data_IF_870173523392
#
_entry.id   IF_870173523392
#
_cell.length_a   1.000
_cell.length_b   1.000
_cell.length_c   1.000
_cell.angle_alpha   90.00
_cell.angle_beta   90.00
_cell.angle_gamma   90.00
#
_symmetry.space_group_name_H-M   'P 1'
#
loop_
_entity.id
_entity.type
_entity.pdbx_description
1 polymer ?
#
# COMPACT_ATOMS: atom_id res chain seq x y z
N UNK A 1 -8.57 -1.81 15.05
CA UNK A 1 -7.03 -2.00 16.12
C UNK A 1 -5.86 -2.31 15.83
N UNK A 2 -5.86 -3.82 15.27
CA UNK A 2 -4.83 -4.41 14.78
C UNK A 2 -3.62 -4.13 13.83
N UNK A 3 -4.53 -2.94 12.45
CA UNK A 3 -3.75 -2.39 11.34
C UNK A 3 -2.97 -1.30 11.76
N UNK A 4 -3.61 -0.47 13.18
CA UNK A 4 -3.56 0.73 13.82
C UNK A 4 -2.33 0.17 14.89
N UNK A 5 -1.59 -0.83 14.97
CA UNK A 5 -0.41 -0.95 15.80
C UNK A 5 0.92 -1.72 15.01
N UNK A 6 2.02 -1.39 15.47
CA UNK A 6 3.02 -2.24 14.59
C UNK A 6 3.91 -2.82 16.18
N UNK A 7 4.27 -4.09 16.40
CA UNK A 7 4.77 -4.71 17.65
C UNK A 7 6.50 -4.68 17.39
N UNK A 8 7.45 -4.61 18.37
CA UNK A 8 8.72 -4.21 17.94
C UNK A 8 9.20 -4.94 18.98
N UNK A 9 9.88 -5.87 18.81
CA UNK A 9 10.99 -7.04 19.90
C UNK A 9 11.94 -6.73 20.23
N UNK A 10 12.64 -6.98 21.22
CA UNK A 10 13.89 -6.39 21.49
C UNK A 10 14.38 -5.46 21.87
N UNK A 11 13.41 -4.63 22.17
CA UNK A 11 13.43 -3.18 22.71
C UNK A 11 12.92 -3.00 23.56
N UNK A 12 12.80 -1.76 24.83
CA UNK A 12 12.13 -1.25 26.16
C UNK A 12 11.18 -0.51 25.79
N UNK A 13 10.05 -0.90 27.00
CA UNK A 13 8.55 -0.34 26.14
C UNK A 13 8.31 1.34 26.48
N UNK A 14 9.38 1.61 27.40
CA UNK A 14 9.75 3.09 27.27
C UNK A 14 10.32 3.77 25.54
N UNK A 15 10.36 2.58 24.59
CA UNK A 15 10.87 3.05 23.66
C UNK A 15 9.12 3.47 22.69
N UNK A 16 8.23 2.66 23.28
CA UNK A 16 6.79 2.78 22.52
C UNK A 16 6.37 3.79 22.51
N UNK A 17 6.09 4.52 21.07
CA UNK A 17 5.31 5.81 20.55
C UNK A 17 3.88 5.51 19.50
N UNK A 18 3.46 6.91 19.55
CA UNK A 18 2.21 7.18 18.50
C UNK A 18 2.87 7.82 17.68
N UNK A 19 2.61 7.38 16.21
CA UNK A 19 2.91 7.75 15.27
C UNK A 19 2.09 8.27 14.92
N UNK A 20 1.97 9.92 14.00
CA UNK A 20 0.87 10.19 12.73
C UNK A 20 1.32 8.92 11.63
N UNK A 21 0.06 9.24 11.17
CA UNK A 21 0.11 8.01 9.94
C UNK A 21 -0.14 6.68 10.22
N UNK A 22 0.41 5.92 9.19
CA UNK A 22 -0.07 4.60 9.18
C UNK A 22 1.50 3.82 8.87
N UNK A 23 1.71 2.56 9.56
CA UNK A 23 2.91 1.73 9.45
C UNK A 23 2.85 0.96 8.33
N UNK A 24 2.42 0.47 7.68
CA UNK A 24 2.77 -0.93 6.59
C UNK A 24 4.13 -1.40 6.76
N UNK A 25 3.58 -2.98 7.43
CA UNK A 25 4.72 -4.23 7.70
C UNK A 25 5.28 -3.97 6.18
N UNK A 26 6.09 -3.56 4.98
CA UNK A 26 6.49 -3.62 4.00
C UNK A 26 7.63 -2.74 3.76
N UNK A 27 8.47 -3.19 2.99
CA UNK A 27 9.50 -2.46 2.63
C UNK A 27 8.92 -1.86 1.19
N UNK A 28 9.78 -1.29 0.51
CA UNK A 28 9.36 -0.22 -0.27
C UNK A 28 10.11 -1.63 -2.20
N UNK A 29 9.17 -1.63 -2.50
CA UNK A 29 9.87 -2.75 -3.65
C UNK A 29 10.58 -1.79 -4.66
N UNK A 30 10.41 -0.47 -4.59
CA UNK A 30 10.77 0.92 -5.58
C UNK A 30 11.07 1.82 -4.40
N UNK A 31 11.61 2.71 -4.46
CA UNK A 31 11.72 3.89 -3.11
C UNK A 31 12.48 4.92 -4.51
N UNK A 32 11.49 6.18 -4.29
CA UNK A 32 12.12 7.05 -4.61
C UNK A 32 11.88 8.10 -3.80
N UNK A 33 12.63 9.15 -3.14
CA UNK A 33 12.03 9.89 -2.21
C UNK A 33 11.85 10.96 -2.28
N UNK A 34 10.63 11.50 -2.01
CA UNK A 34 9.87 12.70 -2.37
C UNK A 34 9.42 13.50 -1.46
N UNK A 35 9.31 14.76 -1.77
CA UNK A 35 8.76 15.85 -0.29
C UNK A 35 7.77 16.21 -0.65
N UNK A 36 6.69 17.14 0.29
CA UNK A 36 5.62 17.16 0.14
C UNK A 36 4.52 16.09 -0.11
N UNK A 37 3.01 16.65 -0.92
CA UNK A 37 2.21 15.65 -1.09
C UNK A 37 2.14 14.99 -1.92
N UNK A 38 1.95 13.75 -2.06
CA UNK A 38 2.42 12.68 -3.09
C UNK A 38 0.66 12.04 -3.28
N UNK A 39 0.52 12.08 -4.97
CA UNK A 39 -0.61 11.07 -5.02
C UNK A 39 -0.11 9.63 -5.26
N UNK A 40 -1.35 9.22 -4.79
CA UNK A 40 -0.92 7.75 -4.79
C UNK A 40 -2.27 6.56 -5.01
N UNK A 41 -1.58 6.11 -5.62
CA UNK A 41 -2.98 5.24 -6.23
C UNK A 41 -3.16 3.37 -5.75
N UNK A 42 -4.20 2.63 -5.27
CA UNK A 42 -3.95 1.29 -4.69
C UNK A 42 -4.18 0.49 -5.87
N UNK A 43 -3.75 -0.43 -5.75
CA UNK A 43 -4.22 -1.30 -7.17
C UNK A 43 -4.38 -2.78 -6.18
N UNK A 44 -5.36 -3.54 -6.36
CA UNK A 44 -5.20 -5.02 -6.33
C UNK A 44 -4.88 -6.21 -7.50
N UNK A 45 -4.63 -5.49 -8.52
CA UNK A 45 -3.97 -6.50 -9.68
C UNK A 45 -2.71 -6.19 -10.26
N UNK A 46 -1.87 -7.25 -10.94
CA UNK A 46 -0.72 -6.63 -11.64
C UNK A 46 -0.92 -5.86 -12.70
N UNK A 47 -0.45 -4.96 -12.55
CA UNK A 47 -0.18 -3.79 -13.37
C UNK A 47 0.99 -4.35 -15.50
N UNK A 48 1.12 -5.75 -14.95
CA UNK A 48 1.98 -5.98 -16.45
C UNK A 48 0.21 -6.73 -16.88
N UNK A 49 -0.10 -6.64 -18.07
CA UNK A 49 -0.59 -7.61 -18.76
C UNK A 49 -0.20 -9.29 -18.85
N UNK A 50 -0.88 -10.17 -18.29
CA UNK A 50 -1.21 -11.70 -18.46
C UNK A 50 -0.97 -12.24 -20.13
N UNK A 51 -0.55 -13.07 -20.55
CA UNK A 51 -0.35 -13.32 -22.00
C UNK A 51 -1.77 -13.92 -22.41
N UNK A 52 -2.57 -14.98 -20.77
CA UNK A 52 -3.37 -15.48 -21.33
C UNK A 52 -4.45 -15.11 -19.27
N UNK A 53 -4.86 -15.02 -19.50
CA UNK A 53 -6.31 -15.45 -18.77
C UNK A 53 -6.15 -16.52 -17.60
N UNK A 54 -6.92 -16.68 -16.53
CA UNK A 54 -6.53 -18.04 -15.36
C UNK A 54 -6.91 -18.86 -16.21
N UNK A 55 -6.04 -20.49 -16.35
CA UNK A 55 -6.79 -21.16 -16.79
C UNK A 55 -6.81 -21.25 -18.39
N UNK A 56 -6.20 -20.62 -18.94
CA UNK A 56 -5.83 -20.24 -20.52
C UNK A 56 -4.57 -20.48 -20.71
N UNK A 57 -4.42 -21.25 -21.57
CA UNK A 57 -3.26 -21.58 -22.62
C UNK A 57 -2.62 -20.57 -23.38
N UNK A 58 -1.31 -20.17 -23.66
CA UNK A 58 -0.95 -19.06 -24.92
C UNK A 58 -0.03 -19.98 -25.72
N UNK A 59 -1.14 -20.05 -26.94
CA UNK A 59 -0.18 -20.58 -27.80
C UNK A 59 0.96 -20.03 -28.57
N UNK A 60 1.66 -20.54 -28.84
CA UNK A 60 2.83 -19.36 -29.68
C UNK A 60 2.96 -20.03 -30.91
N UNK A 61 2.80 -19.87 -31.96
CA UNK A 61 3.45 -20.72 -33.38
C UNK A 61 4.06 -20.11 -34.02
N UNK A 62 5.11 -19.05 -33.72
CA UNK A 62 6.13 -18.37 -34.31
C UNK A 62 6.78 -17.88 -32.77
N UNK A 63 8.34 -17.62 -33.67
CA UNK A 63 8.96 -16.93 -32.84
C UNK A 63 8.64 -14.99 -32.73
N UNK A 64 8.18 -14.94 -34.36
CA UNK A 64 7.81 -13.60 -34.48
C UNK A 64 6.46 -13.14 -34.04
N UNK A 65 5.40 -13.87 -33.65
CA UNK A 65 4.59 -14.11 -32.74
C UNK A 65 5.02 -13.88 -31.36
N UNK A 66 5.66 -14.42 -30.97
CA UNK A 66 5.91 -14.10 -29.18
C UNK A 66 6.74 -13.04 -28.70
N UNK A 67 7.63 -12.34 -30.25
CA UNK A 67 8.36 -11.29 -29.71
C UNK A 67 7.25 -10.03 -30.08
N UNK A 68 6.21 -10.28 -31.10
CA UNK A 68 5.74 -9.15 -30.92
C UNK A 68 4.25 -9.08 -29.74
N UNK A 69 4.26 -10.56 -28.77
CA UNK A 69 3.34 -10.13 -27.90
C UNK A 69 3.87 -9.57 -27.02
N UNK A 70 5.39 -9.86 -26.62
CA UNK A 70 6.40 -9.18 -25.73
C UNK A 70 6.38 -7.91 -25.58
N UNK A 71 6.47 -7.08 -27.30
CA UNK A 71 6.80 -6.08 -27.56
C UNK A 71 5.10 -5.20 -26.84
N UNK A 72 4.05 -5.83 -27.55
CA UNK A 72 2.93 -5.52 -26.41
C UNK A 72 2.69 -5.51 -25.23
N UNK A 73 3.23 -6.33 -24.67
CA UNK A 73 3.06 -6.24 -22.89
C UNK A 73 4.11 -5.12 -22.33
N UNK A 74 5.32 -5.32 -23.29
CA UNK A 74 6.23 -4.03 -22.42
C UNK A 74 5.58 -2.67 -22.71
N UNK A 75 4.91 -2.77 -23.70
CA UNK A 75 4.44 -1.36 -24.31
C UNK A 75 3.61 -1.01 -23.64
N UNK A 76 2.33 -1.72 -23.27
CA UNK A 76 1.24 -1.19 -22.28
C UNK A 76 1.68 -1.23 -21.06
N UNK A 77 2.91 -1.89 -20.15
CA UNK A 77 3.52 -1.46 -18.75
C UNK A 77 3.84 -0.08 -19.22
N UNK A 78 4.40 0.32 -20.39
CA UNK A 78 4.87 1.84 -20.07
C UNK A 78 3.68 2.79 -20.88
N UNK A 79 2.66 2.18 -21.12
CA UNK A 79 1.41 3.28 -21.38
C UNK A 79 1.12 3.65 -20.05
N UNK A 80 1.11 2.49 -19.10
CA UNK A 80 0.15 2.75 -17.54
C UNK A 80 0.82 3.54 -17.00
N UNK A 81 2.53 3.10 -16.84
CA UNK A 81 3.91 3.98 -16.05
C UNK A 81 3.26 5.46 -16.58
N UNK A 82 3.65 5.60 -18.21
CA UNK A 82 3.20 7.29 -18.25
C UNK A 82 2.13 7.50 -17.94
N UNK A 83 0.62 7.23 -17.81
CA UNK A 83 -0.66 7.33 -17.57
C UNK A 83 -0.44 7.65 -15.94
N UNK A 84 0.12 6.87 -15.31
CA UNK A 84 0.32 7.32 -13.75
C UNK A 84 1.33 8.59 -13.51
N UNK A 85 2.16 9.17 -14.18
CA UNK A 85 3.21 9.58 -14.48
C UNK A 85 2.32 10.99 -14.74
N UNK A 86 1.65 11.49 -15.95
CA UNK A 86 0.57 12.03 -16.35
C UNK A 86 -0.47 12.75 -15.69
N UNK A 87 -0.70 11.62 -14.82
CA UNK A 87 -1.28 12.02 -13.60
C UNK A 87 -0.80 12.73 -12.72
N UNK A 88 0.59 13.14 -12.18
CA UNK A 88 1.32 12.98 -11.17
C UNK A 88 1.06 12.27 -10.05
N UNK A 89 0.73 10.96 -10.28
CA UNK A 89 0.98 9.84 -9.45
C UNK A 89 2.64 9.61 -9.34
N UNK A 90 2.91 9.36 -7.75
CA UNK A 90 4.14 9.64 -7.54
C UNK A 90 4.10 8.20 -5.97
N UNK A 91 3.24 7.45 -5.89
CA UNK A 91 3.28 6.17 -5.01
C UNK A 91 2.29 5.07 -5.92
N UNK A 92 2.38 3.73 -5.46
CA UNK A 92 1.79 2.85 -5.78
C UNK A 92 1.37 2.07 -4.93
N UNK A 93 0.28 1.76 -4.34
CA UNK A 93 0.37 0.59 -3.06
C UNK A 93 -0.50 -0.70 -3.71
N UNK A 94 0.25 -1.42 -3.88
CA UNK A 94 -0.22 -3.13 -4.51
C UNK A 94 -0.37 -3.83 -3.43
N UNK A 95 -1.91 -4.78 -3.37
CA UNK A 95 -2.08 -5.70 -3.06
C UNK A 95 -0.93 -6.97 -3.06
N UNK A 96 -0.83 -6.83 -4.62
CA UNK A 96 -0.18 -8.63 -5.27
C UNK A 96 1.21 -7.91 -5.52
N UNK A 97 1.92 -8.92 -5.35
CA UNK A 97 3.37 -8.80 -6.27
C UNK A 97 3.18 -8.13 -7.65
N UNK A 98 4.38 -7.07 -7.82
CA UNK A 98 3.98 -6.58 -9.30
C UNK A 98 4.97 -7.24 -9.74
N UNK A 99 5.35 -7.15 -11.14
CA UNK A 99 6.22 -7.89 -11.98
C UNK A 99 7.53 -7.11 -11.74
N UNK A 100 8.53 -7.53 -12.03
CA UNK A 100 9.95 -6.48 -12.09
C UNK A 100 10.00 -6.03 -13.30
N UNK A 101 9.38 -5.58 -14.66
CA UNK A 101 9.57 -4.64 -15.50
C UNK A 101 8.12 -3.62 -15.28
N UNK A 102 7.15 -4.14 -14.09
CA UNK A 102 6.65 -2.98 -13.34
C UNK A 102 7.26 -2.32 -12.57
N UNK A 103 8.26 -2.57 -11.49
CA UNK A 103 9.18 -2.43 -10.61
C UNK A 103 10.16 -1.64 -11.22
N UNK A 104 10.75 -1.61 -12.42
CA UNK A 104 12.20 -1.25 -13.02
C UNK A 104 11.44 0.32 -14.08
N UNK A 105 10.13 -0.06 -14.65
CA UNK A 105 9.84 1.32 -15.19
C UNK A 105 9.13 1.97 -13.89
N UNK A 106 8.47 1.31 -12.86
CA UNK A 106 7.94 2.91 -11.74
C UNK A 106 9.67 3.17 -11.25
N UNK A 107 10.38 3.09 -10.92
CA UNK A 107 11.79 3.66 -10.76
C UNK A 107 11.96 5.07 -11.94
N UNK A 108 12.31 4.17 -13.30
CA UNK A 108 12.55 5.62 -14.58
C UNK A 108 11.19 6.37 -14.49
N UNK A 109 10.22 5.93 -14.02
CA UNK A 109 9.34 7.19 -14.43
C UNK A 109 8.91 8.19 -12.68
N UNK A 110 9.56 7.72 -11.23
CA UNK A 110 9.95 8.04 -10.30
C UNK A 110 8.67 8.01 -9.11
N UNK A 111 8.09 6.79 -9.78
CA UNK A 111 7.59 6.29 -8.47
C UNK A 111 7.55 5.18 -7.89
N UNK A 112 7.27 5.73 -6.44
CA UNK A 112 7.90 4.54 -5.31
C UNK A 112 6.11 3.46 -5.54
N UNK A 113 6.85 2.15 -4.96
CA UNK A 113 6.37 1.35 -5.17
C UNK A 113 5.90 0.21 -3.70
N UNK A 114 4.74 0.26 -3.60
CA UNK A 114 5.18 -0.59 -1.49
C UNK A 114 4.22 -1.86 -2.41
N UNK A 115 4.55 -3.31 -2.38
CA UNK A 115 3.66 -4.43 -2.69
C UNK A 115 3.34 -5.25 -1.64
N UNK A 116 2.76 -6.20 -2.83
CA UNK A 116 2.28 -7.78 -1.06
C UNK A 116 1.45 -7.19 -0.10
N UNK A 117 0.53 -5.82 -0.13
CA UNK A 117 -0.16 -4.90 1.34
C UNK A 117 -1.40 -6.01 1.32
N UNK A 118 -1.69 -6.43 2.57
CA UNK A 118 -3.22 -7.72 2.53
C UNK A 118 -4.08 -6.74 2.50
N UNK A 119 -5.16 -7.52 2.37
CA UNK A 119 -6.76 -7.54 1.76
C UNK A 119 -6.70 -6.31 3.39
N UNK A 120 -6.51 -6.40 4.78
CA UNK A 120 -6.65 -5.61 5.77
C UNK A 120 -6.63 -4.35 5.34
N UNK A 121 -5.09 -3.75 4.62
CA UNK A 121 -4.25 -3.00 4.67
C UNK A 121 -5.11 -1.78 3.82
N UNK A 122 -5.36 -2.65 2.37
CA UNK A 122 -5.97 -1.98 1.15
C UNK A 122 -7.24 -1.71 1.68
N UNK A 123 -8.23 -2.45 2.63
CA UNK A 123 -9.54 -1.85 2.95
C UNK A 123 -8.84 -0.55 3.62
N UNK A 124 -8.63 -0.60 4.80
CA UNK A 124 -8.16 0.68 5.91
C UNK A 124 -7.70 1.66 4.51
N UNK A 125 -7.18 1.27 3.90
CA UNK A 125 -6.37 2.77 2.84
C UNK A 125 -7.29 3.38 2.20
N UNK A 126 -8.43 2.85 1.58
CA UNK A 126 -9.93 2.86 1.11
C UNK A 126 -10.86 3.66 1.84
N UNK A 127 -10.92 2.69 3.16
CA UNK A 127 -11.83 3.62 4.21
C UNK A 127 -11.02 5.22 4.66
N UNK A 128 -10.02 5.16 4.71
CA UNK A 128 -9.04 6.76 5.28
C UNK A 128 -9.11 7.64 4.52
N UNK A 129 -8.69 6.98 2.95
CA UNK A 129 -8.89 8.28 2.09
C UNK A 129 -10.05 7.97 0.95
N UNK A 130 -10.90 7.26 1.11
CA UNK A 130 -12.20 7.34 0.39
C UNK A 130 -12.12 6.66 -0.93
N UNK A 131 -10.80 6.35 -1.34
CA UNK A 131 -10.45 5.51 -3.17
C UNK A 131 -11.10 4.20 -3.00
N UNK A 132 -11.02 3.95 -3.94
CA UNK A 132 -11.34 2.88 -4.61
C UNK A 132 -10.32 1.98 -5.51
N UNK A 133 -9.68 0.79 -5.54
CA UNK A 133 -8.86 0.19 -6.04
C UNK A 133 -8.89 0.38 -7.51
N UNK A 134 -7.63 1.25 -8.12
CA UNK A 134 -7.75 0.97 -9.58
C UNK A 134 -7.00 -0.26 -10.36
N UNK A 135 -8.15 -0.24 -11.14
CA UNK A 135 -8.26 -1.54 -12.03
C UNK A 135 -7.66 -1.59 -13.44
N UNK A 136 -6.93 -1.59 -13.94
CA UNK A 136 -6.16 -1.28 -15.17
C UNK A 136 -7.11 -2.41 -16.40
N UNK A 137 -8.14 -3.16 -16.47
CA UNK A 137 -8.44 -3.78 -16.81
C UNK A 137 -9.24 -3.71 -18.35
N UNK A 138 -9.02 -3.98 -19.40
CA UNK A 138 -9.80 -3.65 -20.80
C UNK A 138 -8.50 -3.15 -21.98
N UNK A 139 -9.18 -2.89 -23.11
CA UNK A 139 -8.32 -1.84 -24.03
C UNK A 139 -8.09 -0.24 -23.90
N UNK A 140 -9.15 0.10 -22.61
CA UNK A 140 -8.95 1.04 -21.86
C UNK A 140 -7.71 1.63 -20.94
N UNK A 141 -6.82 1.73 -21.47
CA UNK A 141 -5.57 2.34 -20.76
C UNK A 141 -5.50 3.65 -20.25
N UNK A 142 -6.58 4.49 -21.16
CA UNK A 142 -7.01 5.81 -20.16
C UNK A 142 -8.47 5.78 -19.21
N UNK A 143 -8.78 4.20 -18.78
CA UNK A 143 -9.57 4.79 -17.97
C UNK A 143 -9.40 5.92 -16.98
N UNK A 144 -10.29 6.92 -16.35
CA UNK A 144 -9.81 7.73 -15.67
C UNK A 144 -9.62 7.30 -14.28
N UNK A 145 -8.01 7.33 -14.03
CA UNK A 145 -7.87 7.78 -12.75
C UNK A 145 -9.04 8.95 -11.89
N UNK A 146 -9.98 8.32 -11.55
CA UNK A 146 -10.66 9.01 -10.57
C UNK A 146 -10.59 9.14 -9.71
N UNK A 147 -9.89 8.02 -8.88
CA UNK A 147 -9.76 7.75 -7.06
C UNK A 147 -8.34 7.95 -7.18
N UNK A 148 -8.01 9.17 -6.40
CA UNK A 148 -6.29 9.31 -6.18
C UNK A 148 -6.23 9.35 -5.15
N UNK A 149 -5.98 8.89 -3.89
CA UNK A 149 -5.08 9.09 -2.38
C UNK A 149 -3.96 10.53 -2.64
N UNK A 150 -4.23 11.20 -1.39
CA UNK A 150 -3.19 12.31 -1.19
C UNK A 150 -2.45 11.87 -0.23
N UNK A 151 -1.08 11.77 0.12
CA UNK A 151 -0.48 11.14 0.96
C UNK A 151 0.60 12.65 1.88
N UNK A 152 0.29 12.70 2.54
CA UNK A 152 1.59 13.77 3.11
C UNK A 152 2.77 13.81 3.17
N UNK A 153 2.87 12.74 3.58
CA UNK A 153 4.63 11.82 3.45
C UNK A 153 4.60 10.69 3.14
N UNK A 154 5.59 9.60 2.33
CA UNK A 154 6.14 8.18 2.55
C UNK A 154 7.44 8.17 2.32
N UNK A 155 7.74 7.59 3.49
CA UNK A 155 8.88 7.30 3.75
C UNK A 155 9.41 5.91 4.88
N UNK A 156 10.77 5.61 3.99
CA UNK A 156 10.99 4.22 5.39
C UNK A 156 11.31 4.21 6.79
N UNK A 157 10.62 3.54 6.99
CA UNK A 157 10.78 3.44 8.69
C UNK A 157 11.68 2.15 9.51
N UNK A 158 12.18 2.20 10.01
CA UNK A 158 13.04 0.99 10.34
C UNK A 158 12.77 0.83 11.92
N UNK A 159 11.88 -0.19 11.91
CA UNK A 159 11.59 -0.68 13.12
C UNK A 159 11.70 -1.87 13.73
N UNK A 160 13.26 -2.03 14.67
CA UNK A 160 14.31 -2.86 15.34
C UNK A 160 14.73 -3.19 14.26
N UNK A 161 14.93 -4.66 13.45
CA UNK A 161 15.30 -5.00 12.19
C UNK A 161 14.31 -5.10 10.93
N UNK A 162 13.36 -4.87 11.15
CA UNK A 162 12.15 -4.74 10.29
C UNK A 162 12.09 -3.24 9.61
N UNK A 163 12.36 -3.69 8.03
CA UNK A 163 11.56 -2.01 7.27
C UNK A 163 10.55 -2.44 6.54
N UNK A 164 10.23 -0.84 7.68
CA UNK A 164 8.48 -0.96 7.17
C UNK A 164 8.54 0.49 6.14
N UNK A 165 6.96 0.94 6.12
CA UNK A 165 6.83 2.02 5.05
C UNK A 165 5.74 2.84 6.04
N UNK A 166 6.59 4.29 6.15
CA UNK A 166 5.24 4.68 7.23
C UNK A 166 4.72 6.40 6.19
N UNK A 167 3.75 6.42 5.87
CA UNK A 167 3.13 6.63 5.38
C UNK A 167 1.94 7.55 6.35
N UNK A 168 1.41 8.85 5.71
CA UNK A 168 0.67 9.60 5.94
C UNK A 168 -0.75 10.39 4.86
N UNK A 169 -1.78 10.54 5.01
CA UNK A 169 -2.99 10.81 4.48
C UNK A 169 -3.90 11.84 4.56
N UNK A 170 -3.91 12.80 3.48
CA UNK A 170 -5.03 13.81 3.94
C UNK A 170 -6.18 12.96 3.85
N UNK A 171 -6.85 12.81 5.13
CA UNK A 171 -8.11 11.87 5.71
C UNK A 171 -9.11 13.14 4.87
N UNK A 172 -9.69 12.22 4.58
CA UNK A 172 -11.19 12.98 3.82
C UNK A 172 -12.27 12.48 4.59
N UNK A 173 -11.82 12.24 6.02
CA UNK A 173 -13.03 12.30 7.30
C UNK A 173 -12.37 12.82 8.43
N UNK A 174 -13.28 13.41 9.24
CA UNK A 174 -12.43 13.58 10.93
C UNK A 174 -11.39 12.81 11.42
N UNK A 175 -11.03 11.54 10.83
CA UNK A 175 -10.38 10.57 11.36
C UNK A 175 -9.18 10.69 11.26
N UNK A 176 -8.29 10.96 12.39
CA UNK A 176 -6.50 11.20 11.73
C UNK A 176 -5.70 9.88 12.22
N UNK A 177 -5.72 9.27 11.14
CA UNK A 177 -5.00 8.09 11.47
C UNK A 177 -3.68 8.02 11.93
N UNK A 178 -3.61 7.35 12.97
CA UNK A 178 -2.05 7.25 13.76
C UNK A 178 -1.67 6.05 14.54
N UNK A 179 -0.41 5.41 13.83
CA UNK A 179 -0.07 4.33 14.71
C UNK A 179 0.45 3.83 16.02
N UNK A 180 0.21 3.04 16.80
CA UNK A 180 0.73 2.87 18.22
C UNK A 180 1.77 1.75 18.08
N UNK A 181 3.18 2.21 17.72
CA UNK A 181 4.54 1.56 18.03
C UNK A 181 4.77 0.98 19.28
N UNK A 182 4.59 -0.39 19.34
CA UNK A 182 4.18 -1.06 20.60
C UNK A 182 6.14 -1.68 21.28
N UNK A 183 6.38 -1.56 21.55
CA UNK A 183 8.04 -1.88 21.91
C UNK A 183 7.88 -3.19 22.99
N UNK A 184 8.87 -3.75 23.32
CA UNK A 184 8.65 -5.19 24.15
C UNK A 184 9.99 -5.85 23.81
N UNK A 185 10.23 -6.44 24.86
CA UNK A 185 11.49 -7.02 25.00
C UNK A 185 11.22 -8.64 24.39
N UNK A 186 10.03 -9.03 24.25
CA UNK A 186 9.84 -10.34 23.61
C UNK A 186 9.02 -10.13 22.94
N UNK A 187 7.99 -10.82 22.04
CA UNK A 187 6.53 -10.81 21.48
C UNK A 187 5.84 -11.28 22.72
N UNK A 188 5.27 -12.30 23.32
CA UNK A 188 4.81 -12.58 24.23
C UNK A 188 4.25 -11.47 25.29
N UNK A 189 5.66 -10.41 25.86
CA UNK A 189 4.98 -9.37 26.37
C UNK A 189 4.42 -8.47 26.21
N UNK A 190 4.73 -7.86 24.16
CA UNK A 190 3.83 -7.20 23.40
C UNK A 190 2.73 -7.47 22.79
N UNK A 191 2.21 -9.09 22.85
CA UNK A 191 1.42 -9.26 22.87
C UNK A 191 -0.11 -9.61 23.81
N UNK A 192 0.76 -9.28 25.15
CA UNK A 192 -0.12 -8.79 26.54
C UNK A 192 -0.46 -7.50 26.77
N UNK A 193 0.29 -6.88 26.30
CA UNK A 193 -0.03 -5.48 25.98
C UNK A 193 -1.05 -4.84 25.23
N UNK A 194 -0.93 -5.89 23.67
CA UNK A 194 -1.90 -5.66 22.89
C UNK A 194 -3.43 -5.62 23.45
N UNK A 195 -3.07 -6.89 24.03
CA UNK A 195 -4.81 -7.28 24.47
C UNK A 195 -4.96 -6.39 25.81
N UNK A 196 -4.44 -5.79 26.08
CA UNK A 196 -4.69 -4.64 27.40
C UNK A 196 -5.38 -3.93 26.68
N UNK A 197 -4.80 -3.42 25.75
CA UNK A 197 -4.82 -1.98 24.63
C UNK A 197 -6.24 -2.22 24.23
N UNK A 198 -6.44 -3.56 23.81
CA UNK A 198 -7.80 -3.50 23.02
C UNK A 198 -8.79 -3.71 23.81
N UNK A 199 -8.62 -4.09 24.87
CA UNK A 199 -9.52 -4.40 26.10
C UNK A 199 -9.99 -2.75 26.69
N UNK A 200 -8.77 -1.92 27.21
CA UNK A 200 -9.12 -0.46 26.94
C UNK A 200 -9.87 0.17 26.26
N UNK A 201 -9.63 0.48 25.13
CA UNK A 201 -10.15 0.29 23.85
C UNK A 201 -11.59 0.14 23.75
N UNK A 202 -11.46 -1.15 24.02
CA UNK A 202 -13.04 -1.93 24.03
C UNK A 202 -14.03 -1.17 25.24
N UNK A 203 -13.43 -0.44 26.52
CA UNK A 203 -13.98 0.10 27.25
C UNK A 203 -14.51 1.58 27.32
N UNK A 204 -13.36 2.28 26.39
CA UNK A 204 -13.52 3.59 26.15
C UNK A 204 -14.65 3.74 24.72
N UNK A 205 -14.56 3.01 24.19
CA UNK A 205 -15.91 3.11 22.83
C UNK A 205 -16.79 2.53 23.44
N UNK A 206 -17.24 1.54 24.53
CA UNK A 206 -18.27 2.24 25.62
C UNK A 206 -18.97 2.73 26.50
N UNK A 207 -18.08 3.63 26.14
CA UNK A 207 -18.57 4.80 27.32
C UNK A 207 -18.81 5.95 26.01
N UNK A 208 -18.64 5.87 24.96
CA UNK A 208 -19.07 6.91 24.34
C UNK A 208 -19.76 6.45 23.07
N UNK A 209 -20.49 5.32 23.42
CA UNK A 209 -22.21 4.75 22.91
C UNK A 209 -22.76 5.72 23.46
N UNK A 210 -23.47 6.45 22.83
CA UNK A 210 -24.51 7.13 23.43
C UNK A 210 -25.73 5.95 23.52
N UNK A 211 -26.87 5.86 25.03
CA UNK A 211 -27.62 5.62 25.58
C UNK A 211 -28.68 5.75 24.18
N UNK A 212 -29.07 5.21 23.50
CA UNK A 212 -30.11 5.68 23.02
C UNK A 212 -31.46 6.07 23.96
N UNK A 213 -31.85 7.16 23.94
CA UNK A 213 -33.11 7.17 24.65
C UNK A 213 -34.10 7.42 23.72
#
# INVERSE_FOLDING_TARGET
>A
FAQLRAAVTGLSLGNSRVLPGLVLRRDFAAYFPMGGDLRAVLVTEPLRPAFSGPGVEFLVNSQGQYEASLRWVAGRTEAVMEHLQSNNVKLLLSSVKQDEAVICSAKAYGVSVVECLSSDDIALLSEITGVSPYVPFGDNIHGEITDIAVATFCQPLLLGSERCVHIGFTSVCDFVPHCLILCGPVAGVNEQHSEALEGAFTMLQQLFKTVDQ
#
